data_IF_401428595596
#
_entry.id   IF_401428595596
#
_cell.length_a   1.000
_cell.length_b   1.000
_cell.length_c   1.000
_cell.angle_alpha   90.00
_cell.angle_beta   90.00
_cell.angle_gamma   90.00
#
_symmetry.space_group_name_H-M   'P 1'
#
loop_
_entity.id
_entity.type
_entity.pdbx_description
1 polymer ?
#
# COMPACT_ATOMS: atom_id res chain seq x y z
N UNK A 1 -33.73 34.74 -21.40
CA UNK A 1 -33.07 33.00 -21.52
C UNK A 1 -31.55 33.31 -21.35
N UNK A 2 -30.89 34.33 -21.40
CA UNK A 2 -29.55 34.32 -21.01
C UNK A 2 -29.14 33.88 -19.58
N UNK A 3 -29.92 34.97 -18.92
CA UNK A 3 -29.79 34.83 -17.18
C UNK A 3 -29.67 33.72 -16.37
N UNK A 4 -30.67 33.08 -16.73
CA UNK A 4 -30.76 31.63 -15.92
C UNK A 4 -30.03 30.46 -16.17
N UNK A 5 -29.22 30.31 -17.68
CA UNK A 5 -28.11 30.02 -18.03
C UNK A 5 -27.11 30.26 -17.49
N UNK A 6 -26.56 31.29 -17.18
CA UNK A 6 -25.25 31.61 -16.63
C UNK A 6 -25.47 31.91 -15.03
N UNK A 7 -26.52 31.93 -14.12
CA UNK A 7 -26.98 31.37 -12.71
C UNK A 7 -26.42 29.99 -13.40
N UNK A 8 -26.88 29.34 -13.93
CA UNK A 8 -26.89 27.18 -13.79
C UNK A 8 -25.34 27.22 -14.00
N UNK A 9 -24.96 28.08 -15.10
CA UNK A 9 -23.32 27.88 -14.68
C UNK A 9 -22.50 27.88 -13.74
N UNK A 10 -22.69 29.50 -13.10
CA UNK A 10 -22.06 29.55 -12.07
C UNK A 10 -22.46 28.57 -10.54
N UNK A 11 -23.67 28.15 -10.36
CA UNK A 11 -24.25 27.26 -9.72
C UNK A 11 -23.12 25.53 -9.87
N UNK A 12 -23.00 25.55 -11.12
CA UNK A 12 -22.63 24.03 -11.04
C UNK A 12 -20.80 24.06 -11.38
N UNK A 13 -20.21 25.03 -11.68
CA UNK A 13 -19.16 25.85 -11.42
C UNK A 13 -18.54 25.71 -9.84
N UNK A 14 -19.52 26.38 -8.97
CA UNK A 14 -19.36 26.65 -7.44
C UNK A 14 -19.27 25.33 -7.24
N UNK A 15 -20.46 24.21 -7.07
CA UNK A 15 -20.74 22.78 -7.11
C UNK A 15 -19.05 21.84 -6.98
N UNK A 16 -19.03 21.87 -8.62
CA UNK A 16 -17.36 21.17 -8.88
C UNK A 16 -15.91 22.18 -8.24
N UNK A 17 -16.29 23.19 -8.23
CA UNK A 17 -15.06 23.66 -6.80
C UNK A 17 -14.72 23.47 -5.58
N UNK A 18 -16.36 23.28 -4.95
CA UNK A 18 -16.30 22.85 -3.17
C UNK A 18 -16.30 21.17 -3.47
N UNK A 19 -16.20 20.69 -4.76
CA UNK A 19 -15.80 18.98 -4.12
C UNK A 19 -14.55 18.61 -4.97
N UNK A 20 -14.02 20.02 -5.70
CA UNK A 20 -12.64 19.83 -5.66
C UNK A 20 -11.32 19.86 -4.77
N UNK A 21 -11.56 21.30 -3.94
CA UNK A 21 -11.62 21.67 -2.59
C UNK A 21 -11.68 20.52 -1.29
N UNK A 22 -12.79 19.76 -1.29
CA UNK A 22 -12.98 18.90 -0.36
C UNK A 22 -11.94 17.50 -0.98
N UNK A 23 -12.33 17.33 -2.01
CA UNK A 23 -11.04 15.99 -2.62
C UNK A 23 -9.85 16.41 -2.23
N UNK A 24 -9.09 17.73 -2.13
CA UNK A 24 -8.18 18.32 -1.73
C UNK A 24 -7.28 18.41 -0.35
N UNK A 25 -8.76 18.46 0.78
CA UNK A 25 -8.53 18.35 1.89
C UNK A 25 -8.58 16.49 2.68
N UNK A 26 -8.40 16.12 1.75
CA UNK A 26 -8.77 14.63 2.55
C UNK A 26 -7.13 14.46 3.40
N UNK A 27 -7.33 13.60 4.57
CA UNK A 27 -6.34 13.19 5.32
C UNK A 27 -5.29 12.17 4.35
N UNK A 28 -4.34 12.99 4.56
CA UNK A 28 -2.87 11.65 3.61
C UNK A 28 -3.21 10.32 4.34
N UNK A 29 -3.27 9.29 3.53
CA UNK A 29 -2.90 7.90 4.50
C UNK A 29 -1.68 7.14 3.80
N UNK A 30 -0.59 6.60 4.48
CA UNK A 30 -0.17 5.89 4.52
C UNK A 30 -0.15 4.57 4.76
N UNK A 31 -0.69 3.04 3.71
CA UNK A 31 -0.74 2.02 4.22
C UNK A 31 0.43 1.02 4.47
N UNK A 32 0.20 0.57 5.81
CA UNK A 32 1.63 -0.48 6.45
C UNK A 32 1.13 -1.82 6.43
N UNK A 33 1.94 -2.62 5.43
CA UNK A 33 1.47 -4.56 5.69
C UNK A 33 2.35 -5.19 6.35
N UNK A 34 1.96 -5.40 7.50
CA UNK A 34 2.56 -6.74 8.01
C UNK A 34 2.47 -8.06 7.94
N UNK A 35 3.13 -9.61 7.92
CA UNK A 35 2.49 -10.39 8.18
C UNK A 35 2.64 -10.94 9.01
N UNK A 36 1.55 -12.19 9.78
CA UNK A 36 1.70 -12.98 11.14
C UNK A 36 2.65 -13.60 11.08
N UNK A 37 2.92 -14.52 12.35
CA UNK A 37 3.57 -15.66 12.37
C UNK A 37 3.71 -16.53 10.94
N UNK A 38 4.79 -17.78 10.99
CA UNK A 38 4.22 -18.51 9.89
C UNK A 38 5.48 -19.48 9.97
N UNK A 39 5.81 -20.74 9.84
CA UNK A 39 6.40 -22.17 10.10
C UNK A 39 6.99 -21.78 11.48
N UNK A 40 8.21 -22.05 11.72
CA UNK A 40 8.61 -21.82 12.71
C UNK A 40 9.12 -20.56 13.53
N UNK A 41 8.64 -19.42 12.95
CA UNK A 41 8.86 -18.32 13.62
C UNK A 41 7.57 -18.03 14.44
N UNK A 42 7.26 -18.11 15.75
CA UNK A 42 6.46 -18.03 16.43
C UNK A 42 6.00 -16.11 16.42
N UNK A 43 7.21 -15.27 16.17
CA UNK A 43 7.05 -14.26 15.93
C UNK A 43 7.39 -13.38 14.85
N UNK A 44 6.96 -12.58 14.33
CA UNK A 44 6.98 -12.17 12.32
C UNK A 44 7.52 -10.45 12.81
N UNK A 45 8.61 -9.60 12.66
CA UNK A 45 8.63 -8.24 13.17
C UNK A 45 8.27 -7.34 11.92
N UNK A 46 7.96 -8.04 11.28
CA UNK A 46 6.93 -7.50 10.03
C UNK A 46 5.18 -7.14 10.78
N UNK A 47 4.58 -8.16 11.41
CA UNK A 47 3.53 -7.94 12.08
C UNK A 47 3.54 -6.73 13.32
N UNK A 48 4.64 -6.67 13.76
CA UNK A 48 5.18 -5.73 14.91
C UNK A 48 4.74 -4.81 14.66
N UNK A 49 5.73 -4.00 13.50
CA UNK A 49 6.15 -2.60 13.28
C UNK A 49 4.52 -2.21 12.29
N UNK A 50 3.59 -3.14 11.61
CA UNK A 50 2.66 -2.71 11.31
C UNK A 50 1.68 -2.23 12.19
N UNK A 51 1.79 -3.17 13.40
CA UNK A 51 0.55 -2.73 14.74
C UNK A 51 1.04 -1.89 15.21
N UNK A 52 2.45 -1.22 15.59
CA UNK A 52 3.26 0.48 16.57
C UNK A 52 2.85 0.85 15.59
N UNK A 53 2.90 1.15 14.40
CA UNK A 53 2.48 2.27 13.84
C UNK A 53 1.17 2.46 13.21
N UNK A 54 -0.11 1.59 13.49
CA UNK A 54 -1.26 1.64 13.06
C UNK A 54 -1.38 2.90 14.15
N UNK A 55 -2.54 4.02 13.43
CA UNK A 55 -2.80 4.91 14.31
C UNK A 55 -2.07 5.52 14.21
N UNK A 56 -1.01 6.35 14.07
CA UNK A 56 0.55 7.43 14.71
C UNK A 56 0.39 8.27 13.25
N UNK A 57 0.68 9.17 13.75
CA UNK A 57 1.13 10.26 12.22
C UNK A 57 2.61 10.41 12.28
N UNK A 58 3.07 10.61 10.97
CA UNK A 58 4.61 10.79 10.63
C UNK A 58 4.23 12.15 9.89
N UNK A 59 5.29 13.24 9.71
CA UNK A 59 5.25 14.32 9.26
C UNK A 59 3.52 14.93 8.78
N UNK A 60 2.52 14.74 9.40
CA UNK A 60 1.35 15.13 9.45
C UNK A 60 0.61 14.49 8.68
N UNK A 61 0.75 12.60 8.11
CA UNK A 61 0.63 12.11 7.33
C UNK A 61 -0.17 10.40 8.07
N UNK A 62 -1.19 10.20 8.59
CA UNK A 62 -2.00 9.28 9.28
C UNK A 62 -1.08 7.81 8.55
N UNK A 63 -0.63 7.21 9.86
CA UNK A 63 -0.47 5.24 9.23
C UNK A 63 -1.93 4.71 9.75
N UNK A 64 -1.97 3.81 8.53
CA UNK A 64 -2.91 2.59 8.42
C UNK A 64 -2.06 1.66 8.94
N UNK A 65 -1.69 0.47 9.93
CA UNK A 65 -1.02 -0.56 10.07
C UNK A 65 -1.81 -1.63 9.81
N UNK A 66 -1.62 -2.90 9.56
CA UNK A 66 -2.31 -4.03 8.97
C UNK A 66 -1.28 -5.36 9.01
N UNK A 67 -1.57 -6.38 9.75
CA UNK A 67 -1.17 -7.31 10.00
C UNK A 67 -2.03 -8.51 8.96
N UNK A 68 -1.72 -9.16 8.09
CA UNK A 68 -1.83 -10.08 7.55
C UNK A 68 -1.52 -11.67 7.90
N UNK A 69 -1.97 -12.20 7.23
CA UNK A 69 -2.26 -13.59 7.30
C UNK A 69 -1.30 -14.28 6.22
N UNK A 70 -0.47 -16.00 6.27
CA UNK A 70 0.47 -15.46 5.59
C UNK A 70 -0.42 -16.91 4.49
N UNK A 71 -1.31 -16.13 4.00
CA UNK A 71 -1.77 -16.83 3.00
C UNK A 71 -2.28 -15.93 1.98
N UNK A 72 -2.20 -16.60 0.39
CA UNK A 72 -1.99 -16.00 -0.60
C UNK A 72 -3.22 -15.55 -0.77
N UNK A 73 -4.47 -15.99 -1.15
CA UNK A 73 -5.71 -15.16 -1.14
C UNK A 73 -6.26 -14.06 0.10
N UNK A 74 -5.95 -14.75 0.98
CA UNK A 74 -6.38 -13.85 2.06
C UNK A 74 -5.28 -12.24 2.21
N UNK A 75 -4.15 -12.24 2.33
CA UNK A 75 -3.65 -10.69 2.59
C UNK A 75 -3.84 -10.57 1.05
N UNK A 76 -4.07 -11.03 -0.11
CA UNK A 76 -4.77 -10.21 -1.40
C UNK A 76 -5.81 -9.40 -1.14
N UNK A 77 -6.88 -9.85 -0.48
CA UNK A 77 -8.42 -9.61 -0.39
C UNK A 77 -8.03 -8.49 0.52
N UNK A 78 -7.33 -9.27 1.50
CA UNK A 78 -7.19 -7.76 2.91
C UNK A 78 -6.50 -6.69 2.37
N UNK A 79 -5.44 -6.84 1.68
CA UNK A 79 -4.34 -5.64 1.26
C UNK A 79 -5.43 -4.53 0.27
N UNK A 80 -5.97 -5.43 -0.42
CA UNK A 80 -6.90 -5.19 -1.86
C UNK A 80 -8.13 -3.72 -1.11
N UNK A 81 -8.87 -4.75 -0.26
CA UNK A 81 -10.09 -3.99 0.97
C UNK A 81 -9.35 -2.74 1.55
N UNK A 82 -7.85 -2.77 2.01
CA UNK A 82 -7.76 -1.77 2.90
C UNK A 82 -7.31 -0.31 1.64
N UNK A 83 -6.96 -0.91 0.58
CA UNK A 83 -6.75 0.33 -0.46
C UNK A 83 -7.87 0.96 -0.65
N UNK A 84 -9.11 -0.41 -0.89
CA UNK A 84 -10.07 0.89 -1.25
C UNK A 84 -11.00 1.75 -0.18
N UNK A 85 -10.65 0.85 1.07
CA UNK A 85 -11.09 1.70 2.31
C UNK A 85 -10.60 2.62 2.18
N UNK A 86 -9.00 2.91 2.44
CA UNK A 86 -8.68 3.90 3.04
C UNK A 86 -7.91 4.83 1.88
N UNK A 87 -7.80 4.44 0.60
CA UNK A 87 -7.17 5.11 -0.51
C UNK A 87 -5.95 5.71 -0.26
N UNK A 88 -4.95 4.73 -0.10
CA UNK A 88 -3.61 5.78 0.48
C UNK A 88 -3.16 6.22 -0.46
N UNK A 89 -2.25 7.36 -0.01
CA UNK A 89 -1.43 7.96 -1.42
C UNK A 89 -0.22 7.06 -1.16
N UNK A 90 0.32 5.88 -0.44
CA UNK A 90 1.44 4.96 -0.66
C UNK A 90 0.77 3.45 -0.10
N UNK A 91 1.40 2.59 -0.27
CA UNK A 91 1.75 1.28 0.51
C UNK A 91 3.05 1.24 0.58
N UNK A 92 3.35 0.21 1.86
CA UNK A 92 4.25 0.31 2.71
C UNK A 92 4.17 -1.48 2.85
N UNK A 93 4.52 -2.75 2.32
CA UNK A 93 4.72 -3.96 2.26
C UNK A 93 5.85 -4.47 3.29
N UNK A 94 5.80 -4.75 3.98
CA UNK A 94 6.83 -5.12 5.29
C UNK A 94 6.93 -6.72 5.84
N UNK A 95 7.78 -7.44 4.91
CA UNK A 95 8.00 -9.02 5.29
C UNK A 95 8.90 -9.63 5.84
N UNK A 96 9.10 -10.71 6.75
CA UNK A 96 10.59 -10.99 7.36
C UNK A 96 10.89 -12.23 6.31
N UNK A 97 12.09 -11.61 6.31
CA UNK A 97 13.54 -12.36 5.60
C UNK A 97 14.48 -13.06 6.47
N UNK A 98 13.96 -14.10 6.86
CA UNK A 98 14.83 -14.87 7.92
C UNK A 98 16.32 -14.82 7.90
N UNK A 99 16.90 -14.93 6.93
CA UNK A 99 18.40 -15.49 6.26
C UNK A 99 18.66 -14.10 5.56
N UNK A 100 18.26 -12.51 6.31
CA UNK A 100 18.60 -11.24 5.99
C UNK A 100 19.14 -10.66 6.97
N UNK A 101 20.75 -9.94 7.14
CA UNK A 101 21.15 -9.04 8.12
C UNK A 101 21.20 -7.82 7.73
N UNK A 102 20.47 -7.38 7.19
CA UNK A 102 20.05 -6.06 6.54
C UNK A 102 18.93 -5.85 6.29
N UNK A 103 18.07 -4.99 6.32
CA UNK A 103 16.84 -4.45 5.38
C UNK A 103 17.39 -4.43 4.20
N UNK A 104 16.28 -4.95 3.42
CA UNK A 104 16.25 -4.96 1.79
C UNK A 104 15.19 -4.13 0.67
N UNK A 105 15.78 -2.99 0.36
CA UNK A 105 14.64 -2.75 -0.94
C UNK A 105 14.31 -3.35 -1.61
N UNK A 106 12.92 -3.97 -2.57
CA UNK A 106 12.72 -4.63 -3.32
C UNK A 106 12.47 -3.46 -4.58
N UNK A 107 13.07 -3.94 -5.18
CA UNK A 107 12.82 -3.19 -6.44
C UNK A 107 12.19 -3.48 -7.52
N UNK A 108 11.98 -4.98 -7.82
CA UNK A 108 10.47 -5.98 -8.67
C UNK A 108 9.51 -6.65 -7.95
N UNK A 109 8.51 -6.48 -8.37
CA UNK A 109 7.41 -7.56 -7.89
C UNK A 109 7.76 -8.76 -9.29
N UNK A 110 7.63 -9.92 -8.89
CA UNK A 110 7.36 -10.94 -10.38
C UNK A 110 6.23 -12.06 -10.12
N UNK A 111 5.28 -11.49 -11.25
CA UNK A 111 3.96 -12.07 -11.14
C UNK A 111 4.11 -13.45 -11.32
N UNK A 112 4.43 -14.34 -10.42
CA UNK A 112 4.76 -15.61 -10.51
C UNK A 112 4.28 -15.80 -8.84
N UNK A 113 3.47 -17.24 -8.57
CA UNK A 113 3.28 -17.79 -7.24
C UNK A 113 3.72 -19.53 -7.30
N UNK A 114 4.59 -19.37 -5.75
CA UNK A 114 5.23 -20.44 -6.00
C UNK A 114 3.76 -21.15 -5.45
N UNK A 115 3.73 -22.57 -5.84
CA UNK A 115 2.70 -23.71 -5.02
C UNK A 115 2.95 -25.33 -4.73
N UNK A 116 3.68 -25.52 -3.73
CA UNK A 116 3.67 -26.39 -3.22
C UNK A 116 3.42 -27.82 -3.68
N UNK A 117 3.73 -28.20 -4.55
CA UNK A 117 3.13 -29.94 -5.82
C UNK A 117 2.61 -29.66 -6.78
N UNK A 118 3.03 -28.51 -7.19
CA UNK A 118 2.94 -28.36 -8.99
C UNK A 118 3.93 -28.33 -9.63
N UNK A 119 3.84 -28.54 -10.66
CA UNK A 119 4.87 -28.71 -11.64
C UNK A 119 5.11 -27.70 -12.90
N UNK A 120 4.24 -26.43 -12.52
CA UNK A 120 4.04 -25.56 -13.55
C UNK A 120 4.06 -24.38 -12.60
N UNK A 121 4.48 -23.46 -13.44
CA UNK A 121 4.59 -21.65 -12.77
C UNK A 121 2.97 -21.52 -13.05
N UNK A 122 2.40 -21.05 -11.75
CA UNK A 122 1.39 -19.90 -11.72
C UNK A 122 1.42 -18.55 -11.77
N UNK A 123 0.64 -17.95 -12.51
CA UNK A 123 0.68 -16.15 -12.18
C UNK A 123 -0.03 -15.97 -11.40
N UNK A 124 0.39 -14.93 -10.43
CA UNK A 124 -0.47 -14.16 -9.53
C UNK A 124 -1.65 -13.95 -10.08
N UNK A 125 -1.64 -12.82 -11.14
CA UNK A 125 -2.54 -12.49 -12.27
C UNK A 125 -2.80 -12.73 -13.90
N UNK A 126 -3.64 -13.34 -14.16
CA UNK A 126 -3.23 -13.75 -16.03
C UNK A 126 -3.24 -12.56 -16.48
N UNK A 127 -3.59 -11.03 -16.41
CA UNK A 127 -3.59 -9.99 -17.34
C UNK A 127 -2.50 -8.80 -16.91
N UNK A 128 -1.74 -9.11 -15.76
CA UNK A 128 -0.85 -7.92 -15.14
C UNK A 128 0.56 -8.42 -15.73
N UNK A 129 1.36 -7.85 -16.22
CA UNK A 129 3.11 -7.57 -16.64
C UNK A 129 3.33 -8.96 -15.86
N UNK A 130 4.58 -9.53 -16.50
CA UNK A 130 5.32 -10.35 -15.76
C UNK A 130 6.32 -9.90 -14.14
N UNK A 131 6.60 -8.81 -14.82
CA UNK A 131 7.56 -7.35 -13.74
C UNK A 131 6.58 -6.27 -13.24
N UNK A 132 6.78 -6.19 -12.22
CA UNK A 132 6.05 -4.70 -11.72
C UNK A 132 7.66 -4.23 -11.09
N UNK A 133 7.64 -2.69 -11.17
CA UNK A 133 8.81 -2.18 -10.41
C UNK A 133 7.98 -1.15 -9.33
N UNK A 134 8.91 -0.88 -8.56
CA UNK A 134 8.34 -0.18 -7.23
C UNK A 134 8.19 1.08 -7.81
N UNK A 135 7.12 2.25 -7.46
CA UNK A 135 7.57 3.45 -7.67
C UNK A 135 7.75 4.53 -6.41
N UNK A 136 8.12 3.54 -5.35
CA UNK A 136 8.76 4.70 -3.87
C UNK A 136 10.75 4.30 -4.61
N UNK A 137 10.55 5.82 -3.87
CA UNK A 137 12.10 6.25 -4.62
C UNK A 137 13.43 5.56 -3.50
N UNK A 138 13.34 4.10 -4.05
CA UNK A 138 14.17 3.64 -3.40
C UNK A 138 16.00 4.28 -3.50
N UNK A 139 16.14 5.00 -4.09
CA UNK A 139 17.53 5.60 -3.99
C UNK A 139 17.70 6.53 -2.61
N UNK A 140 16.31 7.29 -2.63
CA UNK A 140 16.51 8.13 -1.29
C UNK A 140 16.44 7.81 0.07
N UNK A 141 15.48 6.77 -0.04
CA UNK A 141 15.16 5.42 1.41
C UNK A 141 16.73 4.90 1.44
N UNK A 142 17.01 4.45 0.67
CA UNK A 142 18.81 3.55 0.85
C UNK A 142 19.60 5.20 1.70
N UNK A 143 19.48 6.08 0.85
CA UNK A 143 20.28 7.19 1.21
C UNK A 143 20.18 7.44 2.92
N UNK A 144 19.04 7.26 3.37
CA UNK A 144 18.46 8.35 4.60
C UNK A 144 18.87 6.74 5.37
N UNK A 145 18.58 5.50 5.45
CA UNK A 145 18.96 4.56 6.05
C UNK A 145 20.47 4.17 6.52
N UNK A 146 21.30 4.75 6.03
CA UNK A 146 23.04 4.88 5.89
C UNK A 146 23.28 5.95 6.68
N UNK A 147 22.56 7.19 6.99
CA UNK A 147 22.93 8.30 7.63
C UNK A 147 22.73 7.93 9.21
N UNK A 148 22.09 7.37 10.02
CA UNK A 148 21.88 6.34 10.87
C UNK A 148 23.40 5.14 11.48
#
# INVERSE_FOLDING_TARGET
MMRYKLLVMVLICIIFTVDLQAAQSGEKVVLVTGFKPFGNYEVNPSQLIAENLNGTTIDGIKIVGISLEVEWNISYDKTLEAIERYDPCAVVSIGLAPKSSIIRLEKLAVNLRWNEGFPFIRFIQKRSPLLLATDVNLQEISADMKKE
#
